data_IF_442117219234
#
_entry.id   IF_442117219234
#
_cell.length_a   1.000
_cell.length_b   1.000
_cell.length_c   1.000
_cell.angle_alpha   90.00
_cell.angle_beta   90.00
_cell.angle_gamma   90.00
#
_symmetry.space_group_name_H-M   'P 1'
#
loop_
_entity.id
_entity.type
_entity.pdbx_description
1 polymer ?
#
# COMPACT_ATOMS: atom_id res chain seq x y z
N UNK A 1 8.00 -13.04 0.06
CA UNK A 1 8.07 -12.23 0.54
C UNK A 1 6.29 -12.09 0.87
N UNK A 2 5.70 -12.10 0.09
CA UNK A 2 4.03 -12.09 -0.33
C UNK A 2 3.19 -13.01 1.02
N UNK A 3 3.40 -13.89 0.96
CA UNK A 3 3.46 -14.59 2.77
C UNK A 3 4.18 -14.16 4.18
N UNK A 4 5.20 -13.35 3.93
CA UNK A 4 5.15 -12.51 5.05
C UNK A 4 4.70 -11.14 5.47
N UNK A 5 4.10 -10.83 4.35
CA UNK A 5 3.13 -9.18 4.60
C UNK A 5 2.01 -9.91 5.05
N UNK A 6 1.16 -10.72 4.29
CA UNK A 6 0.02 -11.56 4.54
C UNK A 6 0.02 -12.04 6.56
N UNK A 7 0.97 -12.58 6.38
CA UNK A 7 1.28 -13.16 7.89
C UNK A 7 1.18 -11.94 9.01
N UNK A 8 2.03 -11.00 8.70
CA UNK A 8 2.11 -9.76 9.21
C UNK A 8 0.95 -8.98 9.68
N UNK A 9 -0.16 -9.02 8.79
CA UNK A 9 -1.38 -8.33 8.41
C UNK A 9 -2.26 -9.35 9.67
N UNK A 10 -1.88 -10.13 10.02
CA UNK A 10 -2.75 -10.91 10.80
C UNK A 10 -2.03 -11.27 12.52
N UNK A 11 -0.62 -10.78 12.24
CA UNK A 11 0.07 -10.38 14.02
C UNK A 11 0.08 -8.70 14.30
N UNK A 12 0.13 -9.23 15.37
CA UNK A 12 0.34 -7.61 16.34
C UNK A 12 1.65 -7.15 15.58
N UNK A 13 1.82 -5.45 15.14
CA UNK A 13 2.56 -5.25 14.72
C UNK A 13 3.63 -5.34 15.34
N UNK A 14 4.89 -6.24 14.63
CA UNK A 14 6.12 -6.11 15.74
C UNK A 14 7.27 -4.82 16.28
N UNK A 15 7.21 -3.91 15.29
CA UNK A 15 7.40 -2.56 15.99
C UNK A 15 6.96 -1.79 16.82
N UNK A 16 7.48 -1.83 18.43
CA UNK A 16 7.41 -1.39 19.25
C UNK A 16 8.19 0.12 19.10
N UNK A 17 7.17 0.91 20.29
CA UNK A 17 7.44 2.11 20.12
C UNK A 17 6.95 2.52 21.73
N UNK A 18 8.17 2.23 22.92
CA UNK A 18 8.03 2.32 23.87
C UNK A 18 7.50 3.98 24.27
N UNK A 19 6.86 4.83 25.12
CA UNK A 19 6.61 6.10 25.31
C UNK A 19 7.70 6.47 25.56
N UNK A 20 8.62 6.23 26.66
CA UNK A 20 10.16 7.08 26.63
C UNK A 20 11.00 6.77 25.97
N UNK A 21 10.89 6.01 25.08
CA UNK A 21 12.18 5.37 23.83
C UNK A 21 11.94 5.44 22.45
N UNK A 22 10.77 6.33 22.15
CA UNK A 22 10.16 6.70 21.20
C UNK A 22 11.06 6.85 20.23
N UNK A 23 11.87 8.15 20.73
CA UNK A 23 12.56 8.78 19.45
C UNK A 23 14.01 7.35 18.99
N UNK A 24 14.59 6.80 19.85
CA UNK A 24 15.77 5.54 19.95
C UNK A 24 14.71 4.80 18.62
N UNK A 25 13.76 4.51 19.13
CA UNK A 25 13.15 3.28 18.27
C UNK A 25 12.48 3.41 16.53
N UNK A 26 12.61 5.21 16.70
CA UNK A 26 11.91 5.51 15.70
C UNK A 26 13.82 5.63 14.36
N UNK A 27 14.42 6.37 14.81
CA UNK A 27 15.95 5.97 14.99
C UNK A 27 16.56 4.31 14.80
N UNK A 28 16.59 3.63 15.42
CA UNK A 28 16.57 2.56 14.66
C UNK A 28 15.92 1.90 13.72
N UNK A 29 14.52 1.90 13.52
CA UNK A 29 13.72 1.86 12.40
C UNK A 29 14.52 2.43 11.20
N UNK A 30 14.80 3.70 11.51
CA UNK A 30 15.37 4.28 10.31
C UNK A 30 16.75 3.70 10.01
N UNK A 31 17.90 3.43 10.91
CA UNK A 31 18.71 2.78 10.67
C UNK A 31 18.94 1.22 9.78
N UNK A 32 17.76 0.70 10.38
CA UNK A 32 17.49 -0.26 9.56
C UNK A 32 17.37 -0.45 8.36
N UNK A 33 16.47 0.63 7.44
CA UNK A 33 16.70 1.11 6.55
C UNK A 33 17.07 2.04 5.77
N UNK A 34 18.71 2.15 5.97
CA UNK A 34 19.46 2.94 5.61
C UNK A 34 20.43 2.80 4.52
N UNK A 35 20.36 1.29 4.28
CA UNK A 35 21.74 0.89 3.41
C UNK A 35 21.07 0.33 1.96
N UNK A 36 19.99 0.49 1.71
CA UNK A 36 19.20 0.04 0.29
C UNK A 36 18.83 0.87 -0.63
N UNK A 37 19.31 1.31 -1.67
CA UNK A 37 19.34 1.61 -2.59
C UNK A 37 17.59 1.64 -3.50
N UNK A 38 16.87 0.96 -2.25
CA UNK A 38 15.16 0.86 -3.24
C UNK A 38 14.38 1.39 -2.18
N UNK A 39 13.35 2.27 -2.53
CA UNK A 39 12.72 3.38 -1.54
C UNK A 39 11.58 2.47 -0.92
N UNK A 40 12.27 1.67 0.11
CA UNK A 40 11.18 1.40 1.03
C UNK A 40 10.34 2.35 2.17
N UNK A 41 11.03 3.47 2.04
CA UNK A 41 10.52 4.52 2.71
C UNK A 41 8.96 4.45 2.87
N UNK A 42 8.42 4.46 1.87
CA UNK A 42 6.35 4.59 1.58
C UNK A 42 6.12 3.58 1.75
N UNK A 43 6.71 2.70 2.69
CA UNK A 43 5.57 1.50 2.36
C UNK A 43 6.04 0.79 3.99
N UNK A 44 4.85 0.84 5.00
CA UNK A 44 5.19 -0.07 6.08
C UNK A 44 5.32 -1.72 6.04
N UNK A 45 4.41 -1.75 5.10
CA UNK A 45 4.13 -3.64 4.78
C UNK A 45 5.56 -4.18 4.09
N UNK A 46 6.40 -3.46 3.38
CA UNK A 46 7.58 -3.55 2.71
C UNK A 46 8.69 -3.02 4.14
N UNK A 47 8.43 -2.28 4.82
CA UNK A 47 9.67 -1.89 5.92
C UNK A 47 10.08 -3.09 6.46
N UNK A 48 8.30 -3.70 7.23
CA UNK A 48 8.10 -5.01 7.79
C UNK A 48 8.84 -6.13 7.52
N UNK A 49 8.39 -6.33 5.85
CA UNK A 49 9.16 -7.56 5.39
C UNK A 49 10.89 -7.51 5.33
N UNK A 50 11.47 -6.40 5.01
CA UNK A 50 12.51 -6.05 5.21
C UNK A 50 13.16 -6.36 6.63
N UNK A 51 12.59 -5.91 7.99
CA UNK A 51 13.16 -6.21 8.81
C UNK A 51 13.05 -7.92 9.45
N UNK A 52 11.84 -8.24 8.67
CA UNK A 52 11.40 -9.87 9.38
C UNK A 52 12.53 -10.33 8.33
N UNK A 53 13.42 -10.25 6.99
CA UNK A 53 14.19 -11.27 6.32
C UNK A 53 15.64 -11.09 7.06
N UNK A 54 16.09 -9.42 7.30
CA UNK A 54 17.08 -9.50 8.27
C UNK A 54 17.17 -10.32 9.38
N UNK A 55 16.24 -10.38 9.97
CA UNK A 55 15.93 -11.02 11.65
C UNK A 55 15.81 -12.18 11.38
N UNK A 56 15.14 -13.06 10.39
CA UNK A 56 15.24 -14.29 9.92
C UNK A 56 16.64 -15.22 9.26
N UNK A 57 17.59 -14.13 8.61
CA UNK A 57 18.72 -14.44 8.43
C UNK A 57 19.75 -14.50 9.94
N UNK A 58 19.30 -14.31 10.51
CA UNK A 58 20.51 -14.73 11.81
C UNK A 58 20.28 -15.56 12.48
N UNK A 59 21.42 -16.07 12.37
CA UNK A 59 22.51 -17.30 12.34
C UNK A 59 21.75 -18.22 13.84
N UNK A 60 21.26 -17.64 14.74
CA UNK A 60 20.67 -18.42 15.94
C UNK A 60 19.43 -17.61 16.46
N UNK A 61 18.74 -18.19 17.43
CA UNK A 61 17.76 -17.88 17.88
C UNK A 61 18.03 -16.51 18.87
N UNK A 62 19.37 -16.52 20.11
CA UNK A 62 19.69 -15.65 20.42
C UNK A 62 20.46 -14.36 19.90
N UNK A 63 21.15 -14.74 18.37
CA UNK A 63 21.11 -13.47 17.45
C UNK A 63 19.51 -12.87 17.30
N UNK A 64 18.97 -13.36 16.80
CA UNK A 64 17.40 -13.10 16.62
C UNK A 64 17.02 -11.84 17.43
N UNK A 65 17.11 -12.51 18.75
CA UNK A 65 17.01 -12.08 20.48
C UNK A 65 17.39 -10.63 20.49
N UNK A 66 18.60 -10.61 20.04
CA UNK A 66 19.72 -9.67 20.37
C UNK A 66 19.32 -8.54 19.18
N UNK A 67 18.95 -9.17 17.88
CA UNK A 67 18.61 -8.50 16.48
C UNK A 67 17.16 -7.17 16.87
N UNK A 68 16.63 -8.04 17.57
CA UNK A 68 15.08 -7.61 17.93
C UNK A 68 15.06 -6.87 19.13
N UNK A 69 15.67 -6.58 20.10
CA UNK A 69 16.35 -5.84 20.88
C UNK A 69 16.86 -4.77 20.43
N UNK A 70 17.90 -4.97 19.38
CA UNK A 70 18.37 -3.82 19.01
C UNK A 70 17.60 -2.63 17.95
N UNK A 71 16.81 -3.41 17.40
CA UNK A 71 15.80 -2.78 16.40
C UNK A 71 14.73 -2.48 17.29
N UNK A 72 14.28 -2.66 18.12
CA UNK A 72 12.71 -2.48 18.92
C UNK A 72 11.56 -3.09 18.35
N UNK A 73 12.35 -4.49 18.06
CA UNK A 73 11.01 -5.31 17.61
C UNK A 73 10.65 -6.62 18.51
N UNK A 74 9.51 -6.75 18.33
CA UNK A 74 8.84 -7.90 19.09
C UNK A 74 9.51 -9.36 18.37
N UNK A 75 10.37 -9.93 19.25
CA UNK A 75 10.98 -11.40 18.66
C UNK A 75 9.56 -12.52 18.88
N UNK A 76 8.49 -12.14 19.59
CA UNK A 76 7.83 -13.01 19.80
C UNK A 76 6.72 -12.93 18.42
N UNK A 77 6.47 -11.79 17.71
CA UNK A 77 5.51 -11.26 16.83
C UNK A 77 6.29 -11.90 15.91
N UNK A 78 7.62 -11.87 15.59
CA UNK A 78 8.23 -12.34 14.50
C UNK A 78 8.65 -13.77 14.28
N UNK A 79 8.26 -14.60 15.42
CA UNK A 79 8.18 -15.58 15.80
C UNK A 79 6.94 -16.02 15.22
N UNK A 80 5.67 -15.33 15.50
CA UNK A 80 4.22 -15.77 14.77
C UNK A 80 4.15 -15.81 13.62
N UNK A 81 4.80 -14.41 12.88
CA UNK A 81 4.85 -14.26 11.55
C UNK A 81 5.00 -15.42 10.59
N UNK A 82 6.53 -16.03 11.42
CA UNK A 82 7.29 -17.31 10.71
C UNK A 82 6.57 -17.93 10.75
N UNK A 83 6.03 -18.57 11.89
CA UNK A 83 4.76 -19.54 12.05
C UNK A 83 3.76 -19.44 10.97
N UNK A 84 3.19 -18.81 10.99
CA UNK A 84 1.76 -18.32 10.10
C UNK A 84 2.36 -18.28 7.96
N UNK A 85 3.31 -17.48 8.20
CA UNK A 85 3.97 -17.68 6.71
C UNK A 85 4.26 -19.22 6.29
N UNK A 86 4.75 -20.16 7.11
CA UNK A 86 4.54 -21.21 7.21
C UNK A 86 3.36 -22.15 6.35
N UNK A 87 2.11 -21.80 7.53
CA UNK A 87 1.09 -22.05 7.25
C UNK A 87 0.50 -21.84 6.61
N UNK A 88 0.21 -20.82 5.62
CA UNK A 88 -0.14 -20.08 4.42
C UNK A 88 0.67 -20.51 3.29
N UNK A 89 2.22 -21.23 3.53
CA UNK A 89 2.77 -21.90 2.73
C UNK A 89 2.22 -23.44 2.07
N UNK A 90 1.91 -24.00 3.12
CA UNK A 90 1.65 -25.15 3.05
C UNK A 90 -0.33 -25.32 2.55
N UNK A 91 -1.18 -23.85 2.89
CA UNK A 91 -2.57 -24.05 2.52
C UNK A 91 -2.41 -23.97 0.87
N UNK A 92 -1.32 -23.12 0.65
CA UNK A 92 -1.23 -22.82 -0.31
C UNK A 92 -0.81 -23.58 -1.82
N UNK A 93 0.02 -24.64 -1.24
CA UNK A 93 0.20 -25.92 -1.71
C UNK A 93 -0.60 -27.19 -1.62
N UNK A 94 -1.32 -26.98 -0.67
CA UNK A 94 -2.77 -27.83 -0.39
C UNK A 94 -3.78 -27.68 -1.46
N UNK A 95 -4.32 -26.25 -1.94
CA UNK A 95 -5.29 -25.79 -2.86
C UNK A 95 -4.53 -26.14 -3.81
N UNK A 96 -3.33 -26.25 -4.56
CA UNK A 96 -3.10 -26.52 -5.75
C UNK A 96 -2.53 -25.19 -6.28
N UNK A 97 -2.22 -24.32 -5.33
CA UNK A 97 -1.70 -22.80 -5.54
C UNK A 97 -0.03 -22.62 -5.58
N UNK A 98 0.61 -23.83 -5.26
CA UNK A 98 1.79 -23.89 -4.72
C UNK A 98 2.80 -24.12 -5.78
N UNK A 99 2.59 -24.58 -6.91
CA UNK A 99 3.26 -25.26 -7.81
C UNK A 99 4.11 -24.57 -8.55
N UNK A 100 3.93 -22.98 -8.59
CA UNK A 100 4.65 -21.83 -9.10
C UNK A 100 5.63 -21.35 -8.26
N UNK A 101 6.89 -21.81 -7.86
CA UNK A 101 8.27 -21.38 -7.56
C UNK A 101 8.05 -20.98 -6.03
N UNK A 102 7.53 -21.82 -5.00
CA UNK A 102 8.05 -21.88 -3.91
C UNK A 102 9.32 -22.69 -3.71
N UNK A 103 9.97 -22.59 -4.73
CA UNK A 103 11.74 -23.09 -5.34
C UNK A 103 12.16 -21.47 -4.46
N UNK A 104 12.75 -21.55 -3.09
CA UNK A 104 13.48 -20.50 -2.87
C UNK A 104 14.24 -19.82 -3.69
N UNK A 105 14.38 -18.88 -4.66
CA UNK A 105 14.91 -17.86 -4.48
C UNK A 105 16.06 -17.69 -3.48
N UNK A 106 16.76 -18.51 -2.76
CA UNK A 106 18.28 -18.87 -1.98
C UNK A 106 18.89 -17.79 -3.18
N UNK A 107 18.73 -16.24 -3.26
CA UNK A 107 19.14 -15.50 -3.78
C UNK A 107 20.68 -15.45 -3.03
N UNK A 108 21.56 -16.01 -3.91
CA UNK A 108 23.14 -16.01 -3.34
C UNK A 108 23.67 -14.78 -3.00
N UNK A 109 23.09 -13.79 -3.56
CA UNK A 109 23.23 -11.79 -3.68
C UNK A 109 23.36 -11.51 -2.28
N UNK A 110 22.39 -11.89 -1.45
CA UNK A 110 22.11 -11.39 -0.04
C UNK A 110 21.10 -9.87 0.06
N UNK A 111 21.14 -9.84 -1.33
CA UNK A 111 19.68 -8.55 -1.75
C UNK A 111 18.63 -8.80 -1.49
N UNK A 112 17.98 -8.39 -0.30
CA UNK A 112 16.59 -8.83 0.19
C UNK A 112 15.39 -8.38 -0.17
N UNK A 113 15.11 -6.97 -1.32
CA UNK A 113 14.68 -6.50 -2.29
C UNK A 113 14.98 -5.75 -3.55
N UNK A 114 14.61 -6.35 -4.59
CA UNK A 114 14.96 -5.50 -5.72
C UNK A 114 13.95 -4.94 -6.13
N UNK A 115 14.42 -3.44 -6.54
CA UNK A 115 13.31 -2.18 -7.43
C UNK A 115 11.90 -3.11 -8.17
N UNK A 116 12.02 -4.41 -9.13
CA UNK A 116 11.27 -4.88 -9.15
C UNK A 116 10.55 -5.70 -8.70
N UNK A 117 11.07 -6.38 -7.67
CA UNK A 117 10.35 -7.48 -6.74
C UNK A 117 9.04 -6.09 -5.72
N UNK A 118 9.69 -5.08 -5.54
CA UNK A 118 9.11 -3.53 -4.21
C UNK A 118 7.92 -3.86 -5.65
N UNK A 119 7.71 -3.11 -6.86
CA UNK A 119 6.81 -2.75 -7.32
C UNK A 119 5.75 -4.30 -7.69
N UNK A 120 6.21 -5.21 -7.56
CA UNK A 120 5.21 -6.49 -7.54
C UNK A 120 4.59 -6.46 -6.39
N UNK A 121 5.32 -6.42 -5.30
CA UNK A 121 5.01 -5.90 -4.11
C UNK A 121 3.68 -5.41 -3.62
N UNK A 122 3.95 -3.52 -3.90
CA UNK A 122 3.43 -3.01 -4.33
C UNK A 122 2.11 -3.06 -5.01
N UNK A 123 1.84 -3.91 -6.30
CA UNK A 123 1.05 -4.16 -7.06
C UNK A 123 0.13 -5.29 -6.13
N UNK A 124 0.53 -6.03 -5.64
CA UNK A 124 -0.03 -7.48 -4.49
C UNK A 124 -1.08 -6.77 -3.58
N UNK A 125 0.01 -5.74 -3.20
CA UNK A 125 -1.32 -5.21 -1.16
C UNK A 125 -1.90 -4.23 -2.27
N UNK A 126 -1.82 -3.95 -3.56
CA UNK A 126 -2.95 -3.08 -4.07
C UNK A 126 -4.39 -3.97 -4.20
N UNK A 127 -4.21 -5.00 -4.72
CA UNK A 127 -4.98 -6.14 -4.67
C UNK A 127 -5.47 -6.66 -3.83
N UNK A 128 -4.98 -6.91 -2.37
CA UNK A 128 -5.08 -7.46 -1.20
C UNK A 128 -5.73 -6.11 -0.35
N UNK A 129 -5.76 -5.23 -0.61
CA UNK A 129 -5.90 -3.97 0.10
C UNK A 129 -7.03 -3.14 -0.09
N UNK A 130 -7.60 -3.37 -1.58
CA UNK A 130 -8.48 -2.35 -2.50
C UNK A 130 -9.69 -3.17 -1.89
N UNK A 131 -10.70 -2.03 -1.32
CA UNK A 131 -11.03 -0.84 -1.77
C UNK A 131 -10.35 0.30 -0.18
N UNK A 132 -9.36 -0.57 0.49
CA UNK A 132 -8.91 0.63 1.60
C UNK A 132 -7.98 1.52 0.66
N UNK A 133 -8.07 2.43 0.28
CA UNK A 133 -7.13 3.40 -0.57
C UNK A 133 -7.63 4.86 0.42
N UNK A 134 -6.37 5.65 0.37
CA UNK A 134 -6.01 6.68 0.63
C UNK A 134 -6.02 7.73 -0.49
N UNK A 135 -6.48 8.86 -0.56
CA UNK A 135 -6.53 9.86 -1.56
C UNK A 135 -5.68 10.72 -0.71
N UNK A 136 -4.43 11.40 -1.23
CA UNK A 136 -3.65 12.13 -0.97
C UNK A 136 -3.75 13.57 -1.33
N UNK A 137 -4.08 14.58 -0.50
CA UNK A 137 -4.08 15.87 -1.41
C UNK A 137 -3.01 16.61 -0.83
N UNK A 138 -2.02 16.95 -1.51
CA UNK A 138 -0.95 18.03 -1.59
C UNK A 138 -1.32 19.72 -1.57
N UNK A 139 -1.14 20.54 -0.27
CA UNK A 139 -1.17 21.45 0.14
C UNK A 139 -1.43 22.68 -0.81
N UNK A 140 -2.04 23.52 -1.44
CA UNK A 140 -1.48 25.04 -2.54
C UNK A 140 -0.71 25.19 -2.47
N UNK A 141 0.40 25.20 -3.26
CA UNK A 141 1.74 25.46 -3.08
C UNK A 141 1.74 26.99 -2.73
N UNK A 142 2.42 27.65 -1.25
CA UNK A 142 2.60 28.80 -0.64
C UNK A 142 3.77 29.53 -1.60
N UNK A 143 3.92 30.20 -2.08
CA UNK A 143 5.26 31.06 -2.93
C UNK A 143 5.57 32.29 -1.93
N UNK A 144 6.57 32.16 -1.35
CA UNK A 144 7.22 33.40 -0.17
C UNK A 144 8.38 34.25 -1.15
N UNK A 145 7.86 35.25 -1.31
CA UNK A 145 8.98 36.36 -2.49
C UNK A 145 10.09 36.19 -1.27
N UNK A 146 11.42 36.21 -1.82
CA UNK A 146 12.64 36.28 -1.48
C UNK A 146 13.61 37.11 -2.16
N UNK A 147 14.63 37.91 -1.94
CA UNK A 147 15.38 38.92 -2.93
C UNK A 147 15.75 38.65 -4.20
N UNK A 148 15.53 37.17 -4.33
CA UNK A 148 16.22 36.43 -5.62
C UNK A 148 14.97 36.31 -6.56
N UNK A 149 13.59 36.50 -6.18
CA UNK A 149 11.97 36.19 -6.27
C UNK A 149 11.09 35.04 -5.65
N UNK A 150 10.22 34.69 -6.10
CA UNK A 150 9.52 33.78 -5.22
C UNK A 150 9.70 32.12 -5.54
N UNK A 151 9.79 32.12 -3.67
CA UNK A 151 10.75 30.70 -3.52
C UNK A 151 9.03 30.12 -2.99
N UNK A 152 8.97 28.74 -4.06
CA UNK A 152 7.47 27.66 -3.72
C UNK A 152 8.14 27.65 -2.38
N UNK A 153 7.54 27.65 -1.31
CA UNK A 153 7.54 26.71 0.08
C UNK A 153 7.51 25.37 0.41
N UNK A 154 8.29 24.39 0.90
CA UNK A 154 8.39 22.82 0.45
C UNK A 154 7.56 22.47 2.20
N UNK A 155 6.33 21.96 1.07
CA UNK A 155 5.29 21.06 1.84
C UNK A 155 5.54 20.62 3.50
N UNK A 156 4.78 21.00 4.73
CA UNK A 156 5.52 20.01 6.05
C UNK A 156 4.48 19.10 5.74
N UNK A 157 4.57 17.71 6.00
CA UNK A 157 3.76 16.21 6.81
C UNK A 157 3.01 16.99 6.97
N UNK A 158 2.41 17.80 8.17
CA UNK A 158 0.88 18.23 8.51
C UNK A 158 0.55 18.63 8.06
N UNK A 159 1.09 19.62 6.68
CA UNK A 159 -0.28 20.00 5.54
C UNK A 159 -0.93 19.22 4.61
N UNK A 160 0.06 17.57 4.24
CA UNK A 160 -0.95 17.22 3.92
C UNK A 160 -2.26 16.64 4.02
N UNK A 161 -3.13 17.07 3.13
CA UNK A 161 -4.88 16.33 3.78
C UNK A 161 -4.92 14.95 3.64
N UNK A 162 -5.17 14.11 4.10
CA UNK A 162 -5.81 12.81 3.57
C UNK A 162 -7.03 12.30 3.84
N UNK A 163 -7.32 11.21 2.95
CA UNK A 163 -9.14 11.09 2.94
C UNK A 163 -9.33 9.86 2.14
N UNK A 164 -10.44 9.25 3.26
CA UNK A 164 -10.40 7.66 2.97
C UNK A 164 -11.69 7.62 2.62
N UNK A 165 -12.58 6.70 1.43
CA UNK A 165 -13.86 6.93 0.70
C UNK A 165 -14.80 5.86 1.70
N UNK A 166 -16.17 6.75 2.12
CA UNK A 166 -16.56 6.32 3.53
C UNK A 166 -17.51 4.92 2.61
N UNK A 167 -17.35 3.89 3.13
CA UNK A 167 -17.68 2.68 2.03
C UNK A 167 -19.86 2.14 2.78
N UNK A 168 -20.24 2.74 4.20
CA UNK A 168 -21.11 2.86 4.88
C UNK A 168 -22.14 2.84 4.27
N UNK A 169 -22.19 3.07 2.98
CA UNK A 169 -23.67 3.52 2.45
C UNK A 169 -24.56 2.53 1.86
N UNK A 170 -25.15 1.70 2.64
CA UNK A 170 -26.05 0.35 2.79
C UNK A 170 -26.48 0.17 4.33
N UNK A 171 -26.08 0.35 5.47
CA UNK A 171 -26.66 -0.17 6.43
C UNK A 171 -26.99 1.13 7.25
N UNK A 172 -28.24 1.47 7.40
CA UNK A 172 -29.33 2.01 8.57
C UNK A 172 -28.87 1.82 9.98
N UNK A 173 -27.70 2.27 10.57
CA UNK A 173 -27.60 0.99 11.95
C UNK A 173 -27.48 2.82 12.62
N UNK A 174 -29.16 2.94 13.72
CA UNK A 174 -29.72 3.72 14.37
C UNK A 174 -28.21 4.88 14.86
N UNK A 175 -28.75 6.08 14.51
CA UNK A 175 -28.40 7.12 15.64
C UNK A 175 -27.34 7.24 16.26
N UNK A 176 -26.12 8.13 15.95
CA UNK A 176 -25.48 8.99 16.25
C UNK A 176 -24.88 9.88 15.34
N UNK A 177 -26.05 11.33 15.23
CA UNK A 177 -25.51 12.06 14.17
C UNK A 177 -24.60 13.45 15.01
N UNK A 178 -23.49 12.72 14.71
CA UNK A 178 -22.45 14.09 15.01
C UNK A 178 -22.01 15.03 13.55
N UNK A 179 -22.44 15.46 13.44
CA UNK A 179 -21.93 16.41 12.30
C UNK A 179 -20.92 17.41 12.79
N UNK A 180 -19.56 17.56 12.74
CA UNK A 180 -19.02 18.99 13.21
C UNK A 180 -17.42 18.79 11.54
N UNK A 181 -17.71 18.75 10.58
CA UNK A 181 -16.79 19.08 10.04
C UNK A 181 -16.39 20.36 9.32
N UNK A 182 -15.27 21.83 9.60
CA UNK A 182 -15.66 22.79 8.69
C UNK A 182 -16.38 22.80 7.87
N UNK A 183 -17.11 23.89 7.23
CA UNK A 183 -17.68 23.74 5.62
C UNK A 183 -16.38 24.90 4.99
N UNK A 184 -15.59 24.09 4.39
CA UNK A 184 -14.89 24.93 3.22
C UNK A 184 -15.68 25.09 2.08
N UNK A 185 -16.06 26.32 1.40
CA UNK A 185 -16.62 26.96 0.50
C UNK A 185 -16.23 26.57 -0.17
N UNK A 186 -16.65 25.71 -1.85
CA UNK A 186 -16.41 25.72 -3.07
C UNK A 186 -17.30 25.01 -3.96
N UNK A 187 -18.02 25.82 -4.68
CA UNK A 187 -18.65 25.46 -5.83
C UNK A 187 -19.79 24.81 -6.11
N UNK A 188 -21.00 25.21 -6.38
CA UNK A 188 -22.16 24.65 -6.63
C UNK A 188 -21.90 23.94 -8.41
N UNK A 189 -22.10 23.11 -7.99
CA UNK A 189 -22.26 22.00 -9.78
C UNK A 189 -23.39 21.28 -9.30
N UNK A 190 -24.26 21.26 -10.81
CA UNK A 190 -25.54 20.67 -10.85
C UNK A 190 -25.49 19.14 -11.02
N UNK A 191 -26.78 18.89 -10.68
CA UNK A 191 -26.80 17.40 -11.13
C UNK A 191 -26.82 16.05 -10.24
N UNK A 192 -27.58 15.44 -9.56
CA UNK A 192 -27.94 14.09 -8.61
C UNK A 192 -26.74 13.14 -8.95
N UNK A 193 -25.14 13.51 -8.48
CA UNK A 193 -24.31 12.13 -8.30
C UNK A 193 -23.97 12.00 -7.62
N UNK A 194 -24.73 11.12 -6.55
CA UNK A 194 -24.47 10.88 -5.18
C UNK A 194 -23.28 10.89 -4.64
N UNK A 195 -23.08 12.21 -3.77
CA UNK A 195 -21.83 12.62 -4.10
C UNK A 195 -20.96 12.03 -2.96
N UNK A 196 -19.99 11.52 -2.97
CA UNK A 196 -18.86 10.48 -2.64
C UNK A 196 -18.59 10.94 -1.73
N UNK A 197 -18.85 10.32 -0.04
CA UNK A 197 -18.82 10.65 0.90
C UNK A 197 -16.82 10.66 1.12
N UNK A 198 -16.69 11.45 2.21
CA UNK A 198 -15.14 10.88 2.04
C UNK A 198 -14.58 11.62 3.67
N UNK A 199 -14.19 10.52 4.00
CA UNK A 199 -13.62 10.67 5.82
C UNK A 199 -11.84 11.14 5.79
N UNK A 200 -11.82 12.43 6.86
CA UNK A 200 -10.53 13.15 6.86
C UNK A 200 -9.81 11.57 7.45
N UNK A 201 -8.17 11.58 7.13
CA UNK A 201 -7.99 10.70 7.55
C UNK A 201 -6.42 11.09 7.88
N UNK A 202 -5.23 10.16 9.18
CA UNK A 202 -4.18 10.76 9.73
C UNK A 202 -3.14 9.42 9.73
N UNK A 203 -2.01 9.60 9.18
CA UNK A 203 -1.32 8.54 9.31
C UNK A 203 -1.10 8.66 10.80
N UNK A 204 -1.17 7.40 11.67
CA UNK A 204 -0.61 7.06 12.89
C UNK A 204 0.97 7.27 13.21
N UNK A 205 1.89 7.65 14.38
CA UNK A 205 2.90 7.96 14.39
C UNK A 205 3.71 7.45 14.29
N UNK A 206 3.44 5.69 14.42
CA UNK A 206 4.17 4.60 14.44
C UNK A 206 4.67 4.15 12.54
N UNK A 207 3.77 4.61 11.97
CA UNK A 207 3.94 4.28 10.41
C UNK A 207 5.22 5.75 9.79
N UNK A 208 5.70 4.54 9.02
CA UNK A 208 7.06 5.42 8.27
C UNK A 208 6.77 6.92 7.52
N UNK A 209 5.59 6.49 6.89
CA UNK A 209 4.77 7.38 6.17
C UNK A 209 4.11 8.96 7.08
N UNK A 210 4.36 8.78 8.95
CA UNK A 210 4.31 10.00 9.48
C UNK A 210 4.86 10.89 9.27
N UNK A 211 6.15 11.02 8.92
CA UNK A 211 6.79 12.17 8.71
C UNK A 211 7.34 12.40 7.38
N UNK A 212 6.96 11.95 6.15
CA UNK A 212 7.35 12.38 4.98
C UNK A 212 5.95 13.11 4.22
N UNK A 213 6.94 13.84 3.38
CA UNK A 213 6.60 15.04 3.27
C UNK A 213 5.79 15.26 1.52
N UNK A 214 6.66 14.34 0.85
CA UNK A 214 6.42 14.29 -0.49
C UNK A 214 6.29 12.72 -0.88
N UNK A 215 5.53 12.20 -1.80
CA UNK A 215 4.79 10.49 -1.93
C UNK A 215 4.89 11.04 -3.64
N UNK A 216 5.23 9.84 -4.21
CA UNK A 216 5.67 9.87 -5.80
C UNK A 216 4.06 9.46 -6.31
N UNK A 217 2.94 9.33 -5.84
CA UNK A 217 1.82 9.61 -6.16
C UNK A 217 1.02 10.02 -5.17
N UNK A 218 -0.21 10.34 -5.20
CA UNK A 218 -1.02 10.61 -4.25
C UNK A 218 -2.02 9.76 -4.02
N UNK A 219 -1.57 8.31 -4.07
CA UNK A 219 -2.47 7.30 -3.83
C UNK A 219 -2.00 6.31 -2.82
N UNK A 220 -2.33 6.02 -1.99
CA UNK A 220 -1.66 4.84 -1.00
C UNK A 220 -3.61 3.61 -1.04
N UNK A 221 -2.47 2.83 -0.48
CA UNK A 221 -3.41 1.53 0.57
C UNK A 221 -2.93 1.33 1.78
N UNK A 222 -4.18 1.11 2.44
CA UNK A 222 -3.88 0.54 3.84
C UNK A 222 -4.77 -0.55 4.76
N UNK A 223 -3.64 -1.13 5.34
CA UNK A 223 -4.34 -2.22 6.17
C UNK A 223 -5.47 -1.87 7.00
N UNK A 224 -4.89 -1.71 8.59
CA UNK A 224 -5.72 -0.95 9.18
C UNK A 224 -5.76 0.44 9.81
N UNK A 225 -7.14 0.78 9.95
CA UNK A 225 -7.56 2.41 10.43
C UNK A 225 -7.82 1.96 12.31
N UNK A 226 -7.64 2.98 12.76
CA UNK A 226 -8.07 2.75 14.26
C UNK A 226 -8.42 4.38 14.68
N UNK A 227 -9.70 4.67 15.28
CA UNK A 227 -10.07 5.76 15.71
C UNK A 227 -9.51 5.80 17.39
N UNK A 228 -8.72 6.97 17.69
CA UNK A 228 -8.76 7.19 19.31
C UNK A 228 -8.99 8.66 19.19
N UNK A 229 -8.11 9.73 19.12
CA UNK A 229 -8.56 11.13 19.25
C UNK A 229 -9.14 11.90 18.00
N UNK A 230 -8.39 11.44 16.74
CA UNK A 230 -8.62 11.57 15.51
C UNK A 230 -8.99 9.43 14.19
N UNK A 231 -9.16 9.82 13.60
CA UNK A 231 -9.41 8.53 12.48
C UNK A 231 -8.00 8.38 12.26
N UNK A 232 -6.84 7.47 12.37
CA UNK A 232 -5.64 7.06 12.31
C UNK A 232 -5.08 5.71 11.80
N UNK A 233 -4.89 5.90 9.98
CA UNK A 233 -4.31 4.62 9.57
C UNK A 233 -2.65 4.29 10.25
N UNK A 234 -2.86 3.04 10.55
CA UNK A 234 -1.81 2.98 10.99
C UNK A 234 -0.82 1.90 10.19
N UNK A 235 -0.96 1.73 9.36
CA UNK A 235 -0.19 1.06 8.09
C UNK A 235 -0.21 1.49 6.76
N UNK A 236 0.23 1.78 5.52
CA UNK A 236 -0.04 2.04 4.57
C UNK A 236 1.27 1.77 3.85
N UNK A 237 1.27 1.73 1.98
CA UNK A 237 1.51 2.01 1.07
C UNK A 237 1.28 2.75 -0.30
N UNK A 238 2.44 3.53 -0.52
CA UNK A 238 2.14 4.05 -1.84
C UNK A 238 2.34 3.30 -2.80
N UNK A 239 1.34 3.72 -3.93
CA UNK A 239 0.59 2.85 -4.74
C UNK A 239 0.46 3.26 -5.90
N UNK A 240 1.26 2.85 -7.12
CA UNK A 240 1.03 3.22 -8.66
C UNK A 240 -0.34 3.72 -9.45
N UNK A 241 -0.55 4.54 -9.97
CA UNK A 241 -1.95 4.58 -10.68
C UNK A 241 -2.46 3.14 -11.14
N UNK A 242 -1.21 2.69 -12.11
CA UNK A 242 -1.16 1.46 -12.78
C UNK A 242 -2.09 0.33 -11.94
N UNK A 243 -1.59 0.00 -11.02
CA UNK A 243 -1.66 -0.74 -10.07
C UNK A 243 -3.55 -0.63 -9.14
N UNK A 244 -3.66 0.39 -9.15
CA UNK A 244 -5.41 0.93 -8.81
C UNK A 244 -6.10 0.48 -10.32
N UNK A 245 -5.74 1.16 -11.33
CA UNK A 245 -6.95 0.92 -12.45
C UNK A 245 -6.78 -0.59 -12.82
N UNK A 246 -5.63 -1.37 -12.59
CA UNK A 246 -5.39 -2.65 -12.81
C UNK A 246 -6.62 -3.51 -11.74
N UNK A 247 -6.29 -3.25 -10.40
CA UNK A 247 -6.89 -4.13 -8.89
C UNK A 247 -7.94 -3.32 -8.70
N UNK A 248 -8.17 -2.54 -8.67
CA UNK A 248 -9.48 -1.61 -8.58
C UNK A 248 -10.57 -1.85 -9.09
N UNK A 249 -11.55 -1.31 -9.39
CA UNK A 249 -13.02 -1.67 -8.90
C UNK A 249 -13.55 -1.14 -10.61
N UNK A 250 -14.79 -0.62 -11.08
CA UNK A 250 -15.31 -0.44 -12.20
C UNK A 250 -14.43 0.65 -12.57
N UNK A 251 -13.81 0.48 -14.23
CA UNK A 251 -13.17 1.63 -14.78
C UNK A 251 -14.07 2.30 -15.34
N UNK A 252 -14.28 3.51 -15.44
CA UNK A 252 -14.91 4.31 -16.12
C UNK A 252 -14.21 5.20 -17.04
N UNK A 253 -14.09 5.53 -18.78
CA UNK A 253 -13.46 6.07 -19.13
C UNK A 253 -14.07 7.82 -19.88
N UNK A 254 -13.25 8.36 -19.46
CA UNK A 254 -13.94 9.93 -19.81
C UNK A 254 -13.17 10.87 -20.89
N UNK A 255 -13.31 9.95 -21.98
CA UNK A 255 -12.42 10.89 -23.62
C UNK A 255 -12.34 12.05 -23.20
N UNK A 256 -13.90 12.96 -23.04
CA UNK A 256 -13.24 14.65 -23.60
C UNK A 256 -12.39 15.20 -22.31
N UNK A 257 -12.40 14.35 -21.27
CA UNK A 257 -11.92 14.92 -19.80
C UNK A 257 -10.09 14.21 -19.76
N UNK A 258 -9.75 13.56 -20.85
CA UNK A 258 -8.87 12.82 -20.64
C UNK A 258 -8.06 12.22 -19.27
N UNK A 259 -9.81 11.53 -18.67
CA UNK A 259 -9.44 11.25 -17.38
C UNK A 259 -9.69 9.50 -17.29
N UNK A 260 -9.71 8.51 -16.33
CA UNK A 260 -10.16 7.58 -16.24
C UNK A 260 -10.73 7.36 -14.44
N UNK A 261 -11.50 7.00 -14.62
CA UNK A 261 -12.13 6.56 -13.09
C UNK A 261 -12.24 5.49 -12.78
N UNK A 262 -11.67 4.65 -11.54
CA UNK A 262 -12.08 3.59 -10.65
C UNK A 262 -12.71 3.94 -9.83
N UNK A 263 -14.14 3.24 -9.85
CA UNK A 263 -15.53 3.15 -8.82
C UNK A 263 -15.75 4.18 -8.58
N UNK A 264 -15.67 5.43 -9.13
CA UNK A 264 -16.43 6.93 -9.77
C UNK A 264 -15.82 8.11 -8.91
N UNK A 265 -14.76 7.41 -7.66
CA UNK A 265 -14.26 8.21 -6.96
C UNK A 265 -12.60 8.65 -7.00
N UNK A 266 -11.87 7.55 -7.61
CA UNK A 266 -10.37 7.69 -8.27
C UNK A 266 -10.22 8.13 -9.97
N UNK A 267 -10.10 9.47 -9.58
CA UNK A 267 -9.46 10.50 -10.67
C UNK A 267 -8.38 9.96 -11.39
N UNK A 268 -7.67 9.34 -12.19
CA UNK A 268 -6.85 9.15 -13.22
C UNK A 268 -6.50 9.95 -14.41
N UNK A 269 -5.55 10.77 -14.34
CA UNK A 269 -5.24 11.51 -15.29
C UNK A 269 -4.43 10.41 -16.64
N UNK A 270 -5.26 9.90 -17.76
CA UNK A 270 -4.84 9.08 -18.23
C UNK A 270 -5.43 8.78 -19.46
N UNK A 271 -4.81 8.75 -21.16
CA UNK A 271 -5.07 8.52 -22.02
C UNK A 271 -6.10 7.47 -22.32
N UNK A 272 -7.65 8.10 -22.87
CA UNK A 272 -8.44 6.96 -23.37
C UNK A 272 -8.43 5.37 -23.73
N UNK A 273 -7.27 5.58 -24.74
CA UNK A 273 -6.70 4.48 -25.15
C UNK A 273 -5.68 3.33 -23.86
N UNK A 274 -5.55 3.92 -23.15
CA UNK A 274 -4.98 2.64 -21.34
C UNK A 274 -5.88 2.49 -21.18
N UNK A 275 -6.86 3.20 -20.71
CA UNK A 275 -8.40 2.51 -19.99
C UNK A 275 -8.83 1.71 -20.55
N UNK A 276 -8.87 1.91 -22.01
CA UNK A 276 -9.54 0.35 -22.54
C UNK A 276 -8.43 -0.41 -22.75
N UNK A 277 -7.27 -0.79 -22.81
CA UNK A 277 -5.87 -2.08 -23.12
C UNK A 277 -6.80 -2.10 -21.34
N UNK A 278 -6.39 -1.36 -20.23
CA UNK A 278 -6.25 -1.99 -19.18
C UNK A 278 -7.67 -2.98 -18.81
N UNK A 279 -8.68 -2.02 -19.28
CA UNK A 279 -10.02 -2.89 -18.98
C UNK A 279 -10.25 -4.28 -19.70
N UNK A 280 -9.40 -4.37 -20.72
CA UNK A 280 -9.71 -5.30 -21.40
C UNK A 280 -8.59 -6.83 -20.61
N UNK A 281 -7.41 -6.01 -20.61
CA UNK A 281 -6.37 -6.98 -19.93
C UNK A 281 -7.10 -7.47 -18.61
N UNK A 282 -8.02 -6.67 -18.01
CA UNK A 282 -8.78 -7.27 -17.19
C UNK A 282 -9.16 -8.68 -17.16
N UNK A 283 -10.14 -8.03 -17.73
CA UNK A 283 -10.97 -9.26 -18.39
C UNK A 283 -10.08 -10.77 -19.00
N UNK A 284 -9.09 -10.60 -19.29
CA UNK A 284 -8.40 -11.61 -19.32
C UNK A 284 -7.24 -12.20 -18.78
N UNK A 285 -7.32 -11.42 -17.59
CA UNK A 285 -6.20 -12.12 -16.47
C UNK A 285 -7.74 -12.79 -15.64
N UNK A 286 -8.81 -12.39 -15.62
CA UNK A 286 -10.13 -13.09 -14.77
C UNK A 286 -10.03 -14.26 -15.82
N UNK A 287 -10.11 -14.26 -16.91
CA UNK A 287 -10.80 -15.65 -17.20
C UNK A 287 -9.00 -16.58 -16.93
N UNK A 288 -8.20 -16.09 -17.01
CA UNK A 288 -6.68 -16.76 -16.55
C UNK A 288 -6.95 -17.47 -15.02
N UNK A 289 -7.13 -16.66 -14.23
CA UNK A 289 -7.52 -16.77 -12.28
C UNK A 289 -9.03 -17.41 -12.50
N UNK A 290 -9.85 -17.59 -13.45
CA UNK A 290 -11.04 -18.97 -13.37
C UNK A 290 -10.60 -19.78 -13.42
N UNK A 291 -9.96 -20.02 -14.77
CA UNK A 291 -9.24 -20.99 -14.84
C UNK A 291 -8.58 -22.28 -14.00
N UNK A 292 -7.24 -21.56 -13.39
CA UNK A 292 -6.83 -21.43 -12.42
C UNK A 292 -7.99 -22.22 -10.90
N UNK A 293 -8.69 -21.56 -10.99
CA UNK A 293 -9.78 -21.61 -9.44
C UNK A 293 -10.43 -22.66 -10.11
N UNK A 294 -11.08 -22.76 -11.07
CA UNK A 294 -11.24 -24.47 -11.12
C UNK A 294 -10.29 -25.43 -11.57
N UNK A 295 -9.89 -25.59 -11.99
CA UNK A 295 -8.66 -26.73 -12.37
C UNK A 295 -7.27 -26.18 -11.47
N UNK A 296 -6.94 -26.39 -10.03
CA UNK A 296 -6.00 -25.99 -9.30
C UNK A 296 -4.87 -25.92 -10.07
N UNK A 297 -5.07 -27.11 -10.72
CA UNK A 297 -3.27 -27.86 -11.06
C UNK A 297 -2.61 -27.06 -12.77
N UNK A 298 -3.76 -26.44 -12.86
CA UNK A 298 -3.14 -25.20 -14.49
C UNK A 298 -1.83 -24.36 -13.62
N UNK A 299 -0.78 -24.74 -15.13
CA UNK A 299 0.12 -23.86 -14.85
C UNK A 299 0.05 -22.18 -15.55
N UNK A 300 0.25 -21.49 -14.72
CA UNK A 300 -0.13 -19.90 -15.85
C UNK A 300 1.68 -19.25 -15.75
N UNK A 301 2.26 -19.82 -15.18
CA UNK A 301 4.23 -19.30 -15.42
C UNK A 301 4.46 -18.75 -16.79
N UNK A 302 4.10 -19.98 -17.98
CA UNK A 302 4.04 -19.12 -19.08
C UNK A 302 2.65 -18.57 -19.70
N UNK A 303 1.82 -17.77 -19.05
CA UNK A 303 1.01 -17.08 -19.60
C UNK A 303 1.81 -15.55 -19.60
N UNK A 304 1.42 -15.20 -21.01
CA UNK A 304 1.48 -14.19 -21.85
C UNK A 304 0.51 -12.95 -21.33
N UNK A 305 -0.40 -13.53 -21.14
CA UNK A 305 -1.34 -12.59 -20.60
C UNK A 305 -1.16 -11.97 -19.34
N UNK A 306 -0.45 -12.71 -18.25
CA UNK A 306 0.17 -12.17 -16.88
C UNK A 306 1.34 -11.62 -17.04
N UNK A 307 2.03 -11.82 -17.98
CA UNK A 307 3.51 -11.48 -18.00
C UNK A 307 2.90 -10.04 -19.08
N UNK A 308 2.02 -9.90 -19.78
CA UNK A 308 1.77 -8.10 -20.02
C UNK A 308 1.54 -7.93 -18.69
N UNK A 309 0.42 -8.10 -17.65
CA UNK A 309 0.19 -7.61 -16.76
C UNK A 309 1.33 -7.46 -15.66
N UNK A 310 2.12 -8.32 -15.45
CA UNK A 310 3.42 -7.59 -14.62
C UNK A 310 4.13 -7.00 -15.41
N UNK A 311 4.07 -6.60 -16.56
CA UNK A 311 4.92 -5.44 -17.24
C UNK A 311 4.03 -3.90 -16.88
N UNK A 312 3.06 -4.06 -17.00
CA UNK A 312 1.84 -3.15 -16.63
C UNK A 312 2.07 -2.40 -15.44
N UNK A 313 1.73 -3.17 -14.05
CA UNK A 313 1.76 -3.09 -13.13
C UNK A 313 3.25 -2.91 -12.47
N UNK A 314 4.43 -3.56 -12.81
CA UNK A 314 5.88 -2.80 -12.94
C UNK A 314 6.12 -1.59 -13.22
N UNK A 315 4.91 -0.84 -14.68
CA UNK A 315 5.30 1.05 -14.89
C UNK A 315 4.51 1.54 -13.70
N UNK A 316 5.15 2.83 -13.60
CA UNK A 316 4.58 3.69 -12.57
C UNK A 316 2.97 4.05 -13.11
N UNK A 317 2.94 4.16 -14.26
CA UNK A 317 1.66 5.11 -14.78
C UNK A 317 1.80 6.68 -14.52
N UNK A 318 3.42 7.08 -14.00
CA UNK A 318 2.85 8.64 -13.83
C UNK A 318 4.78 8.82 -14.77
N UNK A 319 5.25 9.97 -15.21
CA UNK A 319 5.69 10.62 -15.81
C UNK A 319 5.78 12.33 -15.28
#
# INVERSE_FOLDING_TARGET
QMLTIAASLSVRNPFMSPMDKRQEANEAKAKLLGDEGVDVTQSDHICLLYAYEKWNQQKSERARRDFASEYFISHQSMTEIRNLRRDFAQTMKEIGFADVSIRATSRADGNVLSGESVRLIKAALCAGLYPNVINVLKPLQKYTETSGGALAANPQARELKMFVRDITNGINSNGVSQSQAPSDKGDADDGTKHRIQKTRVFIHPSSINFTQRKYGCPWMVYGEKVLTSKLFIRDSTVIPPYCLMFFGGKIDIQHEKGTVTVDDWIVLKSQARIGVLIRELKQLVDKQLRRKISNPDTDLSNSSVLDVMRRLVIGSGYK
#
